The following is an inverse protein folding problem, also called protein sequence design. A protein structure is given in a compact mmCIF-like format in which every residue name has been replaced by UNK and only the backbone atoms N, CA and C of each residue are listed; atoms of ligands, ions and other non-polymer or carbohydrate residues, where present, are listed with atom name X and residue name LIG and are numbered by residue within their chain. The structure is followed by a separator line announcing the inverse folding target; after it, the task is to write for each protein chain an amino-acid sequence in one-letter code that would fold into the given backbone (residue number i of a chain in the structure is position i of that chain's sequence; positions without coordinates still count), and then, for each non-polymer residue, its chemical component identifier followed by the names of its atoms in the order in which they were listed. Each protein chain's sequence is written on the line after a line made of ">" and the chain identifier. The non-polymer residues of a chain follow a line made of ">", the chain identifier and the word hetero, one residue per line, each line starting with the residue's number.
data_IF_864123442113
#
_entry.id   IF_864123442113
#
_cell.length_a   1.000
_cell.length_b   1.000
_cell.length_c   1.000
_cell.angle_alpha   90.00
_cell.angle_beta   90.00
_cell.angle_gamma   90.00
#
_symmetry.space_group_name_H-M   'P 1'
#
loop_
_entity.id
_entity.type
_entity.pdbx_description
1 polymer ?
#
# COMPACT_ATOMS: atom_id res chain seq x y z
N UNK A 1 -15.72 -33.80 33.20
CA UNK A 1 -14.76 -33.98 32.09
C UNK A 1 -14.34 -33.09 31.49
N UNK A 2 -14.11 -31.69 32.00
CA UNK A 2 -13.96 -30.63 30.82
C UNK A 2 -13.05 -30.59 29.81
N UNK A 3 -13.05 -30.93 28.64
CA UNK A 3 -11.95 -30.79 27.91
C UNK A 3 -11.42 -29.17 27.90
N UNK A 4 -9.82 -29.60 27.55
CA UNK A 4 -9.51 -28.19 27.94
C UNK A 4 -9.29 -27.62 26.16
N UNK A 5 -9.71 -28.14 25.30
CA UNK A 5 -9.67 -27.60 23.68
C UNK A 5 -10.84 -27.11 23.79
N UNK A 6 -12.17 -27.35 24.12
CA UNK A 6 -13.36 -26.58 24.14
C UNK A 6 -13.53 -25.04 24.46
N UNK A 7 -12.34 -25.16 25.67
CA UNK A 7 -11.89 -23.53 26.38
C UNK A 7 -11.57 -22.49 25.55
N UNK A 8 -10.92 -23.18 24.91
CA UNK A 8 -9.40 -22.16 23.63
C UNK A 8 -10.52 -21.69 22.61
N UNK A 9 -11.73 -21.99 22.11
CA UNK A 9 -12.62 -21.77 21.37
C UNK A 9 -13.30 -20.24 21.60
N UNK A 10 -13.61 -20.10 22.67
CA UNK A 10 -14.88 -18.89 22.82
C UNK A 10 -13.79 -17.45 23.65
N UNK A 11 -12.70 -17.48 23.24
CA UNK A 11 -11.72 -16.24 23.98
C UNK A 11 -11.14 -15.26 22.66
N UNK A 12 -12.10 -14.21 22.54
CA UNK A 12 -11.89 -13.11 21.78
C UNK A 12 -10.43 -12.64 21.34
N UNK A 13 -9.65 -13.27 20.04
CA UNK A 13 -7.98 -12.76 20.50
C UNK A 13 -7.82 -11.38 21.13
N UNK A 14 -7.21 -11.01 21.38
CA UNK A 14 -6.32 -9.97 21.62
C UNK A 14 -5.71 -9.50 20.19
N UNK A 15 -4.60 -10.48 19.82
CA UNK A 15 -3.67 -9.93 18.55
C UNK A 15 -4.30 -11.10 17.52
N UNK A 16 -4.38 -10.52 16.32
CA UNK A 16 -4.24 -10.74 14.96
C UNK A 16 -2.80 -10.37 14.15
N UNK A 17 -2.95 -11.89 13.74
CA UNK A 17 -1.53 -11.65 13.03
C UNK A 17 -2.02 -11.85 11.46
N UNK A 18 -2.09 -10.68 10.42
CA UNK A 18 -2.75 -10.79 9.10
C UNK A 18 -1.22 -10.99 7.95
N UNK A 19 -1.14 -11.92 7.48
CA UNK A 19 -0.06 -12.24 6.46
C UNK A 19 -0.87 -12.92 4.76
N UNK A 20 -0.21 -11.64 4.27
CA UNK A 20 -0.60 -12.17 2.86
C UNK A 20 0.88 -13.40 1.74
N UNK A 21 -0.08 -13.56 1.66
CA UNK A 21 0.76 -14.82 0.71
C UNK A 21 0.51 -15.19 -0.81
N UNK A 22 1.58 -15.40 -1.32
CA UNK A 22 1.50 -15.35 -2.78
C UNK A 22 2.76 -16.12 -3.63
N UNK A 23 3.04 -16.94 -3.33
CA UNK A 23 3.45 -18.44 -4.01
C UNK A 23 5.10 -18.60 -2.64
N UNK A 24 4.62 -18.79 -2.10
CA UNK A 24 5.07 -19.03 -0.87
C UNK A 24 5.02 -20.35 0.00
N UNK A 25 5.22 -21.18 -0.36
CA UNK A 25 4.53 -22.74 -0.31
C UNK A 25 5.90 -23.37 0.44
N UNK A 26 6.94 -23.03 0.44
CA UNK A 26 8.62 -22.98 1.05
C UNK A 26 8.49 -22.26 1.82
N UNK A 27 8.49 -21.27 2.53
CA UNK A 27 8.75 -20.19 3.36
C UNK A 27 7.51 -20.52 4.65
N UNK A 28 6.45 -20.98 4.27
CA UNK A 28 5.08 -20.46 4.98
C UNK A 28 4.92 -21.43 6.34
N UNK A 29 5.40 -22.61 6.34
CA UNK A 29 5.42 -23.81 7.08
C UNK A 29 6.82 -23.24 8.44
N UNK A 30 7.44 -22.49 8.01
CA UNK A 30 9.09 -21.54 9.16
C UNK A 30 7.87 -20.20 9.39
N UNK A 31 7.57 -19.70 8.28
CA UNK A 31 6.90 -18.06 8.80
C UNK A 31 5.53 -18.68 10.00
N UNK A 32 4.83 -19.43 9.99
CA UNK A 32 4.10 -20.23 10.66
C UNK A 32 4.97 -20.88 12.24
N UNK A 33 5.74 -21.64 12.19
CA UNK A 33 6.34 -22.04 13.56
C UNK A 33 7.40 -20.57 14.16
N UNK A 34 7.64 -19.40 13.81
CA UNK A 34 8.38 -18.18 13.96
C UNK A 34 7.19 -17.57 14.89
N UNK A 35 5.87 -17.49 14.06
CA UNK A 35 5.21 -16.00 14.87
C UNK A 35 4.02 -17.12 15.87
N UNK A 36 3.95 -18.13 15.88
CA UNK A 36 4.00 -19.02 17.44
C UNK A 36 4.53 -19.11 18.17
N UNK A 37 6.05 -19.24 18.15
CA UNK A 37 6.84 -18.81 19.08
C UNK A 37 7.06 -17.73 19.65
N UNK A 38 6.55 -17.03 18.56
CA UNK A 38 6.88 -15.48 18.82
C UNK A 38 5.58 -15.58 20.30
N UNK A 39 4.24 -15.51 19.69
CA UNK A 39 3.18 -15.33 20.11
C UNK A 39 2.54 -16.05 21.68
N UNK A 40 2.98 -17.21 21.37
CA UNK A 40 2.92 -17.93 22.64
C UNK A 40 3.90 -17.75 23.59
N UNK A 41 4.76 -16.79 23.19
CA UNK A 41 5.87 -16.08 24.73
C UNK A 41 4.69 -14.57 24.97
N UNK A 42 4.18 -14.54 24.23
CA UNK A 42 3.35 -13.53 24.88
C UNK A 42 1.99 -13.51 25.73
N UNK A 43 1.69 -15.02 25.96
CA UNK A 43 0.62 -15.53 26.73
C UNK A 43 -0.34 -14.71 26.63
N UNK A 44 -0.63 -14.20 25.66
CA UNK A 44 -2.06 -13.58 25.52
C UNK A 44 -2.80 -14.42 24.06
N UNK A 45 -4.38 -14.57 24.07
CA UNK A 45 -5.20 -15.09 23.03
C UNK A 45 -5.10 -14.62 21.52
N UNK A 46 -4.47 -14.84 20.75
CA UNK A 46 -4.13 -14.51 19.56
C UNK A 46 -4.78 -15.64 18.13
N UNK A 47 -4.77 -14.68 17.21
CA UNK A 47 -5.18 -15.18 15.74
C UNK A 47 -4.20 -14.82 14.85
N UNK A 48 -3.93 -16.01 13.87
CA UNK A 48 -3.10 -15.68 12.57
C UNK A 48 -4.23 -16.07 11.34
N UNK A 49 -4.01 -14.62 10.58
CA UNK A 49 -5.09 -14.73 9.15
C UNK A 49 -4.11 -15.11 7.91
N UNK A 50 -4.10 -15.83 7.53
CA UNK A 50 -3.03 -15.88 6.10
C UNK A 50 -4.45 -15.95 5.01
N UNK A 51 -4.07 -14.75 3.52
CA UNK A 51 -4.70 -14.88 2.82
C UNK A 51 -3.98 -15.14 1.51
N UNK A 52 -4.46 -16.06 0.94
CA UNK A 52 -4.24 -15.89 -0.57
C UNK A 52 -4.37 -15.34 -1.35
N UNK A 53 -3.64 -15.27 -2.31
CA UNK A 53 -3.57 -13.69 -3.11
C UNK A 53 -3.20 -14.63 -4.60
N UNK A 54 -4.50 -15.73 -4.57
CA UNK A 54 -4.09 -16.60 -5.97
C UNK A 54 -2.89 -16.86 -6.04
N UNK A 55 -2.50 -17.44 -5.17
CA UNK A 55 -1.17 -18.74 -5.75
C UNK A 55 -1.50 -19.58 -6.72
N UNK A 56 -0.42 -20.18 -7.47
CA UNK A 56 0.03 -21.25 -8.25
C UNK A 56 0.93 -22.43 -7.90
N UNK A 57 1.16 -22.04 -6.69
CA UNK A 57 1.98 -23.13 -5.81
C UNK A 57 1.38 -23.90 -5.27
N UNK A 58 1.91 -24.65 -4.12
CA UNK A 58 0.68 -25.13 -3.16
C UNK A 58 0.67 -24.34 -1.50
N UNK A 59 1.25 -23.15 -2.03
CA UNK A 59 0.55 -22.38 -0.54
C UNK A 59 -0.37 -22.51 -0.54
N UNK A 60 -1.98 -22.47 -0.90
CA UNK A 60 -3.14 -22.75 -0.54
C UNK A 60 -3.07 -23.92 0.20
N UNK A 61 -2.63 -25.02 0.05
CA UNK A 61 -2.59 -26.70 0.27
C UNK A 61 -2.02 -26.72 2.02
N UNK A 62 -0.95 -25.61 1.92
CA UNK A 62 0.22 -25.55 3.26
C UNK A 62 -1.00 -24.65 3.68
N UNK A 63 -1.53 -23.73 3.78
CA UNK A 63 -2.58 -22.84 4.78
C UNK A 63 -3.20 -23.64 5.21
N UNK A 64 -3.88 -24.57 4.41
CA UNK A 64 -5.36 -25.59 4.60
C UNK A 64 -4.56 -26.51 5.87
N UNK A 65 -3.58 -27.12 5.69
CA UNK A 65 -3.42 -28.07 6.34
C UNK A 65 -2.79 -27.59 7.36
N UNK A 66 -2.30 -25.77 7.67
CA UNK A 66 -1.94 -25.47 8.78
C UNK A 66 -3.11 -24.85 9.79
N UNK A 67 -4.49 -24.89 9.20
CA UNK A 67 -5.48 -24.54 9.85
C UNK A 67 -6.01 -25.97 10.22
N UNK A 68 -6.12 -26.95 9.61
CA UNK A 68 -6.56 -27.91 9.90
C UNK A 68 -5.65 -28.44 11.57
N UNK A 69 -4.51 -27.65 11.60
CA UNK A 69 -3.76 -28.63 12.99
C UNK A 69 -3.96 -27.17 13.56
N UNK A 70 -4.21 -26.26 13.71
CA UNK A 70 -4.34 -25.02 14.60
C UNK A 70 -5.52 -24.08 14.55
N UNK A 71 -6.53 -24.17 15.07
CA UNK A 71 -7.75 -23.35 15.06
C UNK A 71 -7.93 -21.92 15.23
N UNK A 72 -6.46 -21.88 15.63
CA UNK A 72 -6.49 -20.10 15.80
C UNK A 72 -6.00 -19.35 14.43
N UNK A 73 -5.53 -20.46 13.04
CA UNK A 73 -4.68 -20.31 12.16
C UNK A 73 -6.23 -20.04 11.16
N UNK A 74 -6.61 -18.91 10.64
CA UNK A 74 -8.05 -18.49 9.47
C UNK A 74 -7.23 -18.01 8.58
N UNK A 75 -7.99 -18.59 7.13
CA UNK A 75 -7.48 -18.67 6.02
C UNK A 75 -8.63 -17.80 5.00
N UNK A 76 -7.77 -17.25 3.85
CA UNK A 76 -8.82 -16.35 3.38
C UNK A 76 -8.18 -17.04 2.02
N UNK A 77 -9.14 -17.03 1.19
CA UNK A 77 -8.68 -17.53 -0.43
C UNK A 77 -9.46 -16.90 -1.32
N UNK A 78 -8.48 -15.93 -2.24
CA UNK A 78 -9.37 -15.34 -3.29
C UNK A 78 -9.19 -15.85 -4.40
N UNK A 79 -10.20 -15.35 -5.29
CA UNK A 79 -10.72 -16.01 -6.66
C UNK A 79 -9.12 -16.15 -7.60
N UNK A 80 -8.46 -14.94 -7.51
CA UNK A 80 -7.61 -14.94 -8.18
C UNK A 80 -7.02 -13.97 -7.49
N UNK A 81 -5.45 -13.59 -8.26
CA UNK A 81 -4.68 -12.15 -7.80
C UNK A 81 -5.45 -11.10 -7.60
N UNK A 82 -5.62 -10.37 -6.61
CA UNK A 82 -6.23 -9.27 -6.58
C UNK A 82 -5.13 -8.03 -6.20
N UNK A 83 -3.61 -8.59 -5.60
CA UNK A 83 -2.34 -7.81 -4.96
C UNK A 83 -2.20 -7.90 -3.37
N UNK A 84 -1.23 -7.91 -3.14
CA UNK A 84 -0.43 -7.52 -1.52
C UNK A 84 -1.42 -6.38 -1.15
N UNK A 85 -2.14 -4.97 -1.41
CA UNK A 85 -2.31 -4.07 -0.29
C UNK A 85 -3.95 -4.70 -0.39
N UNK A 86 -4.55 -5.51 -1.48
CA UNK A 86 -5.48 -5.66 -1.19
C UNK A 86 -5.91 -6.96 -0.27
N UNK A 87 -4.76 -7.90 -0.61
CA UNK A 87 -4.93 -9.28 0.79
C UNK A 87 -4.75 -8.30 2.02
N UNK A 88 -4.00 -7.22 2.28
CA UNK A 88 -4.24 -6.46 3.67
C UNK A 88 -5.30 -6.53 3.73
N UNK A 89 -6.15 -5.63 3.16
CA UNK A 89 -7.29 -5.45 3.49
C UNK A 89 -8.50 -6.51 4.08
N UNK A 90 -8.39 -7.57 3.05
CA UNK A 90 -8.90 -8.07 3.56
C UNK A 90 -8.72 -9.40 4.61
N UNK A 91 -7.94 -9.10 5.02
CA UNK A 91 -7.04 -9.78 6.21
C UNK A 91 -7.72 -8.88 7.61
N UNK A 92 -7.59 -7.44 7.24
CA UNK A 92 -7.80 -6.23 7.97
C UNK A 92 -9.59 -6.27 8.27
N UNK A 93 -10.38 -6.99 7.33
CA UNK A 93 -12.11 -7.41 7.26
C UNK A 93 -12.27 -8.13 8.32
N UNK A 94 -11.36 -9.30 8.45
CA UNK A 94 -11.25 -10.12 9.30
C UNK A 94 -10.56 -10.82 10.54
N UNK A 95 -9.51 -9.71 10.70
CA UNK A 95 -9.21 -10.11 12.08
C UNK A 95 -10.22 -9.52 13.27
N UNK A 96 -10.37 -10.29 14.08
CA UNK A 96 -10.90 -9.94 15.45
C UNK A 96 -10.25 -9.36 16.79
N UNK A 97 -9.30 -9.34 16.21
CA UNK A 97 -7.85 -9.00 17.70
C UNK A 97 -8.24 -7.51 18.17
N UNK A 98 -8.01 -7.04 19.33
CA UNK A 98 -8.14 -5.33 19.69
C UNK A 98 -6.76 -4.79 19.35
N UNK A 99 -5.83 -5.81 18.32
CA UNK A 99 -4.83 -4.88 18.05
C UNK A 99 -3.93 -5.93 16.85
N UNK A 100 -3.85 -5.60 15.25
CA UNK A 100 -3.48 -6.51 14.38
C UNK A 100 -2.53 -6.13 13.47
N UNK A 101 -1.77 -6.94 13.95
CA UNK A 101 -0.01 -6.95 13.17
C UNK A 101 -0.06 -7.40 11.77
N UNK A 102 0.55 -6.65 10.53
CA UNK A 102 0.84 -6.84 9.27
C UNK A 102 1.98 -7.22 9.09
N UNK A 103 1.82 -8.59 8.47
CA UNK A 103 3.48 -8.59 8.05
C UNK A 103 3.72 -9.72 6.84
N UNK A 104 4.61 -9.74 6.45
CA UNK A 104 5.00 -9.97 4.90
C UNK A 104 5.47 -11.87 5.27
N UNK A 105 5.15 -12.66 4.68
CA UNK A 105 5.53 -14.18 4.75
C UNK A 105 6.51 -14.49 4.12
N UNK A 106 7.24 -13.73 3.67
CA UNK A 106 8.75 -14.31 3.14
C UNK A 106 9.75 -14.46 4.12
N UNK A 107 9.73 -14.08 5.35
CA UNK A 107 10.49 -14.15 6.51
C UNK A 107 11.45 -12.80 6.26
N UNK A 108 11.26 -11.99 6.00
CA UNK A 108 12.38 -11.07 5.49
C UNK A 108 12.23 -10.09 6.73
N UNK A 109 10.99 -9.83 6.91
CA UNK A 109 10.47 -9.10 8.10
C UNK A 109 10.99 -9.88 8.96
N UNK A 110 11.77 -9.75 10.16
CA UNK A 110 11.84 -10.76 11.47
C UNK A 110 10.28 -10.65 12.32
N UNK A 111 9.31 -11.90 13.10
CA UNK A 111 8.37 -11.79 13.74
C UNK A 111 8.52 -11.38 15.28
N UNK A 112 10.41 -11.71 15.56
CA UNK A 112 10.53 -11.67 17.07
C UNK A 112 10.40 -9.75 16.93
N UNK A 113 10.30 -8.96 16.27
CA UNK A 113 9.85 -7.77 16.33
C UNK A 113 8.71 -7.17 17.25
N UNK A 114 7.65 -8.08 16.87
CA UNK A 114 6.14 -8.02 17.57
C UNK A 114 6.35 -7.66 18.85
N UNK A 115 7.04 -7.87 19.76
CA UNK A 115 6.61 -7.77 21.35
C UNK A 115 7.50 -6.46 21.44
N UNK A 116 7.85 -5.62 20.41
CA UNK A 116 8.68 -4.16 20.50
C UNK A 116 7.49 -3.32 20.07
N UNK A 117 6.42 -4.07 18.79
CA UNK A 117 5.38 -3.33 18.52
C UNK A 117 4.58 -3.47 19.69
N UNK A 118 4.14 -4.13 20.66
CA UNK A 118 3.22 -4.37 21.22
C UNK A 118 3.24 -3.48 22.66
N UNK A 119 4.27 -3.23 22.81
CA UNK A 119 5.18 -2.36 23.81
C UNK A 119 4.63 -1.17 23.93
N UNK A 120 4.99 -0.75 22.66
CA UNK A 120 5.07 0.64 22.15
C UNK A 120 3.48 1.05 22.01
N UNK A 121 2.27 0.21 21.75
CA UNK A 121 1.00 0.18 21.65
C UNK A 121 0.93 0.08 22.94
N UNK A 122 1.05 -0.87 23.95
CA UNK A 122 0.50 -0.37 25.43
C UNK A 122 1.10 0.49 26.30
N UNK A 123 1.86 1.19 25.37
CA UNK A 123 2.53 3.10 26.20
C UNK A 123 1.94 4.05 25.57
N UNK A 124 0.63 3.83 24.55
CA UNK A 124 -0.57 4.59 23.80
C UNK A 124 -0.19 4.69 22.73
N UNK A 125 0.65 4.15 21.92
CA UNK A 125 0.64 4.73 20.59
C UNK A 125 -0.72 3.87 19.61
N UNK A 126 -1.11 4.24 18.53
CA UNK A 126 -1.99 4.06 17.70
C UNK A 126 -1.70 2.79 16.68
N UNK A 127 -0.50 3.34 16.22
CA UNK A 127 0.13 2.70 15.00
C UNK A 127 1.48 2.70 15.20
N UNK A 128 2.14 1.54 15.04
CA UNK A 128 3.47 1.61 15.38
C UNK A 128 3.81 0.32 13.78
N UNK A 129 4.99 1.44 13.44
CA UNK A 129 5.49 0.78 12.29
C UNK A 129 6.69 0.36 12.04
N UNK A 130 7.69 -0.63 11.76
CA UNK A 130 8.23 -1.53 11.99
C UNK A 130 9.72 -0.48 10.61
N UNK A 131 10.81 0.28 11.31
CA UNK A 131 11.44 1.14 10.50
C UNK A 131 12.62 0.00 10.41
N UNK A 132 13.21 -0.18 8.69
CA UNK A 132 14.24 -0.20 8.84
C UNK A 132 15.56 0.58 8.86
N UNK A 133 16.20 0.22 10.11
CA UNK A 133 17.65 0.43 10.04
C UNK A 133 18.28 0.74 8.51
N UNK A 134 18.94 1.98 8.63
CA UNK A 134 19.62 2.02 7.22
C UNK A 134 21.23 1.45 7.30
N UNK A 135 21.23 0.55 5.97
CA UNK A 135 21.95 -0.14 5.95
C UNK A 135 23.50 0.64 5.58
N UNK A 136 24.77 0.69 6.16
CA UNK A 136 26.02 1.35 5.92
C UNK A 136 26.45 0.49 5.27
N UNK A 137 26.44 1.51 3.52
CA UNK A 137 26.83 0.87 1.87
C UNK A 137 26.52 1.00 0.92
N UNK A 138 25.01 1.72 1.25
CA UNK A 138 24.32 3.00 -0.28
C UNK A 138 25.17 3.84 -0.71
N UNK A 139 24.99 3.45 -1.93
CA UNK A 139 26.10 4.59 -3.45
C UNK A 139 25.30 5.87 -2.65
N UNK A 140 26.35 7.00 -2.50
CA UNK A 140 25.94 8.17 -2.19
C UNK A 140 24.92 8.82 -3.71
N UNK A 141 24.67 8.14 -4.94
CA UNK A 141 23.83 8.48 -5.83
C UNK A 141 22.38 8.23 -5.45
N UNK A 142 22.43 6.84 -5.15
CA UNK A 142 21.28 6.17 -4.61
C UNK A 142 20.51 6.64 -3.32
N UNK A 143 21.27 7.49 -2.22
CA UNK A 143 20.75 7.95 -0.92
C UNK A 143 20.56 9.70 -1.75
N UNK A 144 21.18 10.35 -2.74
CA UNK A 144 20.95 11.43 -3.09
C UNK A 144 19.23 11.94 -3.65
N UNK A 145 19.51 10.67 -4.69
CA UNK A 145 18.16 10.31 -5.54
C UNK A 145 16.90 10.38 -4.89
N UNK A 146 16.97 9.07 -3.58
CA UNK A 146 15.69 8.93 -2.69
C UNK A 146 15.50 10.32 -1.96
N UNK A 147 16.39 10.59 -1.74
CA UNK A 147 16.56 11.65 -0.56
C UNK A 147 15.78 12.92 -1.48
N UNK A 148 16.08 13.24 -2.93
CA UNK A 148 15.34 14.17 -3.61
C UNK A 148 14.06 14.11 -3.94
N UNK A 149 13.33 12.09 -4.52
CA UNK A 149 12.10 11.74 -4.49
C UNK A 149 11.46 12.00 -3.36
N UNK A 150 11.82 11.90 -1.90
CA UNK A 150 11.37 11.94 -0.88
C UNK A 150 10.55 13.36 -0.12
N UNK A 151 11.95 13.80 -0.90
CA UNK A 151 11.78 15.48 -0.64
C UNK A 151 10.55 16.13 -1.19
N UNK A 152 10.61 15.57 -2.71
CA UNK A 152 9.34 16.05 -3.73
C UNK A 152 8.39 15.58 -2.90
N UNK A 153 8.04 14.44 -2.65
CA UNK A 153 7.00 14.12 -2.18
C UNK A 153 6.11 14.35 -1.23
N UNK A 154 7.37 14.55 -0.04
CA UNK A 154 6.83 15.02 1.07
C UNK A 154 5.93 16.16 1.11
N UNK A 155 6.76 17.25 -0.39
CA UNK A 155 6.37 18.91 -0.27
C UNK A 155 4.89 18.31 -0.62
N UNK A 156 4.48 17.33 -2.09
CA UNK A 156 3.66 17.00 -2.72
C UNK A 156 2.42 16.73 -2.86
N UNK A 157 2.63 15.83 -1.46
CA UNK A 157 1.28 14.94 -0.52
C UNK A 157 1.22 15.69 1.14
N UNK A 158 0.42 15.68 1.31
CA UNK A 158 -0.51 16.24 2.51
C UNK A 158 -0.08 15.16 3.33
N UNK A 159 0.38 14.18 3.22
CA UNK A 159 0.85 13.54 4.54
C UNK A 159 2.00 13.02 4.34
N UNK A 160 3.00 12.99 5.91
CA UNK A 160 4.31 12.71 5.89
C UNK A 160 4.23 11.04 5.54
N UNK A 161 4.57 10.43 4.84
CA UNK A 161 5.00 8.93 4.95
C UNK A 161 6.13 8.75 5.27
N UNK A 162 6.54 8.07 6.36
CA UNK A 162 7.75 7.31 7.07
C UNK A 162 8.66 6.62 6.17
N UNK A 163 9.51 7.52 6.17
CA UNK A 163 10.88 6.97 5.53
C UNK A 163 11.39 5.49 5.86
N UNK A 164 11.90 4.26 4.55
CA UNK A 164 12.53 3.12 4.75
C UNK A 164 11.46 2.21 5.67
N UNK A 165 10.13 2.24 5.56
CA UNK A 165 9.14 1.71 6.54
C UNK A 165 8.25 0.52 5.07
N UNK A 166 8.15 -0.78 5.43
CA UNK A 166 7.66 -1.68 4.64
C UNK A 166 6.27 -2.05 4.90
N UNK A 167 5.43 -2.64 4.97
CA UNK A 167 3.86 -2.46 5.46
C UNK A 167 3.95 -3.47 6.59
N UNK A 168 5.05 -4.08 7.50
CA UNK A 168 5.35 -4.51 8.85
C UNK A 168 4.86 -3.81 9.98
N UNK A 169 3.95 -3.53 10.66
CA UNK A 169 2.98 -2.87 10.95
C UNK A 169 1.72 -3.13 12.19
N UNK A 170 1.98 -2.40 13.57
CA UNK A 170 1.23 -2.89 14.66
C UNK A 170 -0.63 -1.48 14.36
N UNK A 171 -1.42 -1.75 14.47
CA UNK A 171 -2.38 -1.06 14.22
C UNK A 171 -3.81 -1.43 15.33
N UNK A 172 -4.10 -0.47 16.13
CA UNK A 172 -4.88 -0.48 17.39
C UNK A 172 -6.34 -0.63 16.47
N UNK A 173 -7.79 -1.35 16.77
CA UNK A 173 -8.60 -1.72 16.84
C UNK A 173 -9.24 -0.44 16.02
N UNK A 174 -9.21 0.97 16.35
CA UNK A 174 -9.87 2.22 16.23
C UNK A 174 -9.37 2.35 14.75
N UNK A 175 -7.94 2.56 14.66
CA UNK A 175 -6.96 2.55 13.65
C UNK A 175 -7.79 1.31 12.61
N UNK A 176 -7.87 -0.08 12.88
CA UNK A 176 -8.15 -0.99 11.83
C UNK A 176 -9.55 -0.64 11.17
N UNK A 177 -10.59 -0.17 12.55
CA UNK A 177 -12.33 0.17 12.40
C UNK A 177 -12.22 1.38 11.11
N UNK A 178 -11.29 2.23 11.28
CA UNK A 178 -11.60 3.41 10.19
C UNK A 178 -11.02 3.06 8.63
N UNK A 179 -9.70 2.15 8.83
CA UNK A 179 -9.06 1.85 7.65
C UNK A 179 -10.10 0.67 7.01
N UNK A 180 -11.15 0.42 7.34
CA UNK A 180 -11.81 -1.00 6.96
C UNK A 180 -13.08 -0.11 6.11
N UNK A 181 -13.42 0.77 6.75
CA UNK A 181 -14.34 1.96 5.90
C UNK A 181 -13.99 2.88 4.92
N UNK A 182 -12.46 2.83 4.82
CA UNK A 182 -11.79 3.25 3.20
C UNK A 182 -11.94 1.95 2.27
N UNK A 183 -12.97 2.41 1.46
CA UNK A 183 -12.77 1.46 0.41
C UNK A 183 -12.02 1.42 -1.11
N UNK A 184 -11.20 2.65 -0.65
CA UNK A 184 -10.90 2.85 -1.86
C UNK A 184 -9.46 1.63 -2.84
N UNK A 185 -9.95 1.95 -4.35
CA UNK A 185 -9.51 0.79 -5.13
C UNK A 185 -8.08 0.43 -5.20
N UNK A 186 -7.28 1.84 -5.43
CA UNK A 186 -6.32 2.33 -5.49
C UNK A 186 -5.35 2.42 -3.96
N UNK A 187 -5.28 1.52 -2.86
CA UNK A 187 -4.76 1.37 -1.81
C UNK A 187 -3.38 1.53 -1.68
N UNK A 188 -2.86 2.07 -0.94
CA UNK A 188 -1.68 2.14 -0.11
C UNK A 188 -1.72 1.94 1.03
N UNK A 189 -1.43 1.16 1.78
CA UNK A 189 -1.86 0.98 3.23
C UNK A 189 -0.64 1.78 4.26
N UNK A 190 0.71 2.08 3.32
CA UNK A 190 1.55 2.88 4.16
C UNK A 190 1.11 4.32 4.13
N UNK A 191 0.12 5.00 3.40
CA UNK A 191 -0.37 6.27 3.02
C UNK A 191 -1.62 6.30 4.19
N UNK A 192 -2.66 5.52 3.43
CA UNK A 192 -3.55 5.24 4.72
C UNK A 192 -3.21 5.65 5.96
N UNK A 193 -2.58 4.75 6.10
CA UNK A 193 -2.14 4.59 8.20
C UNK A 193 -1.72 5.78 8.68
N UNK A 194 -0.94 6.53 7.42
CA UNK A 194 -0.36 7.47 8.01
C UNK A 194 -1.36 8.89 8.20
N UNK A 195 -2.37 9.11 7.04
CA UNK A 195 -3.67 9.68 6.50
C UNK A 195 -4.89 9.87 8.02
N UNK A 196 -4.82 8.89 8.63
CA UNK A 196 -6.08 8.73 9.57
C UNK A 196 -5.56 9.42 10.58
N UNK A 197 -4.00 9.58 11.01
CA UNK A 197 -4.01 10.74 12.43
C UNK A 197 -3.81 10.82 13.36
N UNK A 198 -3.79 9.44 14.07
CA UNK A 198 -3.74 8.40 15.11
C UNK A 198 -2.45 8.63 15.38
N UNK A 199 -1.80 8.72 16.60
CA UNK A 199 -0.66 8.54 17.60
C UNK A 199 0.31 7.56 16.72
N UNK A 200 1.45 7.94 15.74
CA UNK A 200 2.24 6.94 15.60
C UNK A 200 3.71 6.62 15.88
N UNK A 201 4.02 5.77 15.89
CA UNK A 201 5.69 5.59 16.68
C UNK A 201 6.51 4.91 15.99
N UNK A 202 7.83 4.90 15.78
CA UNK A 202 8.71 3.73 15.10
C UNK A 202 9.70 3.07 15.96
N UNK A 203 9.65 2.03 15.45
CA UNK A 203 10.42 0.56 15.92
C UNK A 203 11.49 0.06 15.37
N UNK A 204 12.73 0.61 15.52
CA UNK A 204 13.86 0.32 13.80
C UNK A 204 14.24 -1.21 14.41
N UNK A 205 14.34 -1.71 13.18
CA UNK A 205 14.89 -3.24 13.23
C UNK A 205 15.87 -3.65 11.88
N UNK A 206 16.55 -4.78 12.12
CA UNK A 206 17.54 -5.02 10.38
C UNK A 206 16.88 -6.34 9.96
N UNK A 207 16.29 -5.48 8.45
CA UNK A 207 15.83 -6.62 7.46
C UNK A 207 16.82 -7.72 7.22
N UNK A 208 16.15 -8.95 7.32
CA UNK A 208 16.51 -9.85 7.31
C UNK A 208 16.94 -10.44 5.87
N UNK A 209 17.90 -11.45 5.15
CA UNK A 209 18.10 -11.43 4.11
C UNK A 209 16.77 -12.50 3.92
N UNK A 210 16.42 -12.39 1.92
CA UNK A 210 15.52 -13.44 1.69
C UNK A 210 15.92 -14.99 1.60
N UNK A 211 15.08 -15.59 2.19
CA UNK A 211 15.27 -17.21 2.15
C UNK A 211 15.39 -17.83 1.62
N UNK A 212 14.06 -17.44 0.25
CA UNK A 212 14.12 -18.12 -1.02
C UNK A 212 13.59 -16.98 -2.29
N UNK A 213 13.91 -17.09 -3.24
CA UNK A 213 13.26 -16.38 -4.50
C UNK A 213 14.11 -15.14 -4.96
N UNK A 214 14.33 -15.00 -6.30
CA UNK A 214 14.62 -13.87 -6.89
C UNK A 214 14.15 -12.76 -7.17
N UNK A 215 14.68 -11.70 -6.46
CA UNK A 215 13.94 -10.17 -6.57
C UNK A 215 14.04 -9.56 -7.78
N UNK A 216 13.58 -9.81 -8.80
CA UNK A 216 13.71 -8.48 -10.07
C UNK A 216 12.16 -7.94 -10.00
N UNK A 217 12.77 -6.49 -9.47
CA UNK A 217 12.05 -5.10 -9.49
C UNK A 217 12.31 -4.69 -10.77
N UNK A 218 11.77 -4.82 -12.22
CA UNK A 218 12.31 -3.53 -12.80
C UNK A 218 11.91 -2.40 -12.67
N UNK A 219 12.75 -1.33 -13.26
CA UNK A 219 12.36 0.36 -13.41
C UNK A 219 11.23 0.39 -13.04
N UNK A 220 10.29 0.17 -14.86
CA UNK A 220 9.13 0.10 -14.82
C UNK A 220 8.18 -0.34 -13.91
N UNK A 221 8.47 -0.79 -12.70
CA UNK A 221 7.60 -0.99 -11.61
C UNK A 221 7.67 -0.34 -10.60
N UNK A 222 9.04 0.04 -10.60
CA UNK A 222 9.47 1.07 -9.75
C UNK A 222 8.92 2.61 -10.00
N UNK A 223 8.52 3.13 -11.72
CA UNK A 223 8.66 4.35 -11.87
C UNK A 223 6.83 4.24 -11.44
N UNK A 224 5.94 2.90 -11.92
CA UNK A 224 4.59 3.64 -12.25
C UNK A 224 3.95 3.36 -10.65
N UNK A 225 5.12 2.13 -9.92
CA UNK A 225 4.33 2.61 -8.18
C UNK A 225 4.91 4.08 -7.98
N UNK A 226 5.53 4.73 -7.92
CA UNK A 226 5.96 6.52 -7.92
C UNK A 226 4.98 6.60 -8.29
N UNK A 227 4.49 6.90 -9.59
CA UNK A 227 3.31 7.75 -10.04
C UNK A 227 1.71 7.24 -9.30
N UNK A 228 1.55 5.65 -9.24
CA UNK A 228 0.21 5.21 -8.36
C UNK A 228 0.53 6.51 -7.29
N UNK A 229 1.43 6.52 -6.26
CA UNK A 229 1.97 6.65 -4.96
C UNK A 229 1.59 8.46 -4.97
N UNK A 230 1.70 9.34 -6.02
CA UNK A 230 1.52 10.26 -6.12
C UNK A 230 0.17 10.99 -6.39
N UNK A 231 0.18 10.00 -7.26
CA UNK A 231 -1.64 10.37 -8.00
C UNK A 231 -2.92 9.73 -7.05
N UNK A 232 -2.52 8.99 -6.29
CA UNK A 232 -3.48 8.96 -5.15
C UNK A 232 -3.53 9.67 -3.81
N UNK A 233 -2.00 10.44 -3.49
CA UNK A 233 -2.32 11.30 -2.34
C UNK A 233 -1.94 12.60 -2.45
N UNK A 234 -1.94 13.07 -4.45
CA UNK A 234 -1.58 14.32 -4.44
C UNK A 234 -2.53 14.62 -5.78
N UNK A 235 -3.26 16.28 -5.68
CA UNK A 235 -3.18 16.77 -7.24
C UNK A 235 -2.65 17.61 -7.69
N UNK A 236 -1.36 17.30 -7.23
CA UNK A 236 -0.29 18.58 -7.65
C UNK A 236 -0.26 18.09 -9.21
N UNK A 237 -0.05 17.40 -9.82
CA UNK A 237 0.34 16.65 -11.11
C UNK A 237 -0.50 17.81 -11.82
N UNK A 238 -1.95 17.77 -11.52
CA UNK A 238 -3.01 18.43 -12.18
C UNK A 238 -3.01 20.01 -12.21
N UNK A 239 -2.08 20.62 -11.01
CA UNK A 239 -2.25 22.12 -10.52
C UNK A 239 -1.09 22.48 -11.53
N UNK A 240 -0.13 21.64 -11.78
CA UNK A 240 1.25 22.02 -12.28
C UNK A 240 0.68 22.43 -13.75
N UNK A 241 -0.19 21.04 -14.32
CA UNK A 241 -0.53 21.45 -15.84
C UNK A 241 -1.25 22.20 -15.69
N UNK A 242 -2.34 23.16 -15.10
CA UNK A 242 -2.78 24.05 -14.87
C UNK A 242 -1.89 25.65 -15.04
N UNK A 243 -0.90 25.39 -14.17
CA UNK A 243 -0.23 26.56 -13.58
C UNK A 243 1.02 26.88 -15.19
N UNK A 244 1.48 25.45 -15.52
CA UNK A 244 1.88 25.85 -17.15
C UNK A 244 1.31 25.99 -18.47
N UNK A 245 -0.04 25.42 -18.04
CA UNK A 245 -1.30 26.24 -18.71
C UNK A 245 -0.93 27.80 -19.14
N UNK A 246 -1.08 28.61 -17.88
CA UNK A 246 -1.63 29.53 -17.80
C UNK A 246 -0.10 30.43 -18.14
N UNK A 247 0.80 30.09 -17.50
CA UNK A 247 2.43 30.41 -18.29
C UNK A 247 2.68 30.41 -19.50
N UNK A 248 2.23 29.13 -20.45
CA UNK A 248 1.89 29.08 -21.86
C UNK A 248 1.12 30.00 -22.85
N UNK A 249 0.37 30.54 -22.20
CA UNK A 249 -0.95 31.35 -22.44
C UNK A 249 -0.41 32.54 -22.16
N UNK A 250 0.43 33.30 -21.47
CA UNK A 250 1.14 34.28 -20.98
C UNK A 250 2.34 34.70 -22.23
N UNK A 251 3.30 33.72 -22.03
CA UNK A 251 3.74 33.64 -23.85
C UNK A 251 3.40 34.26 -24.59
N UNK A 252 2.25 33.17 -25.18
CA UNK A 252 1.25 33.26 -26.48
C UNK A 252 0.85 34.75 -26.28
N UNK A 253 0.40 35.74 -25.55
CA UNK A 253 -0.40 36.75 -25.54
C UNK A 253 1.11 37.71 -25.34
N UNK A 254 2.00 37.50 -25.08
CA UNK A 254 3.08 38.29 -25.22
C UNK A 254 3.77 38.35 -26.93
N UNK A 255 3.77 37.01 -27.26
CA UNK A 255 3.82 36.91 -28.84
C UNK A 255 3.19 37.23 -29.73
N UNK A 256 2.16 37.43 -29.61
CA UNK A 256 0.93 38.07 -30.08
C UNK A 256 1.00 39.32 -30.42
N UNK A 257 1.13 40.29 -29.09
CA UNK A 257 1.63 41.56 -28.69
C UNK A 257 2.76 42.09 -29.63
N UNK A 258 4.12 41.24 -29.74
CA UNK A 258 5.46 41.14 -30.54
C UNK A 258 4.76 41.80 -31.98
N UNK A 259 4.67 40.47 -32.15
CA UNK A 259 4.57 39.99 -33.93
C UNK A 259 3.20 41.02 -34.21
N UNK A 260 2.24 41.59 -33.41
CA UNK A 260 1.57 43.10 -34.17
C UNK A 260 2.13 44.06 -33.76
N UNK A 261 3.15 44.50 -33.12
CA UNK A 261 4.04 45.55 -33.50
C UNK A 261 4.83 45.69 -34.33
N UNK A 262 5.47 44.21 -34.52
CA UNK A 262 6.81 44.08 -35.45
C UNK A 262 5.89 44.02 -37.10
N UNK A 263 4.91 43.48 -37.09
CA UNK A 263 3.56 43.96 -38.29
C UNK A 263 3.41 45.09 -38.95
N UNK A 264 3.27 46.40 -37.68
CA UNK A 264 2.86 47.65 -38.16
C UNK A 264 3.97 48.30 -37.76
N UNK A 265 5.38 48.08 -38.10
CA UNK A 265 6.73 48.55 -38.16
C UNK A 265 7.50 48.54 -38.89
N UNK A 266 7.49 47.03 -39.56
CA UNK A 266 8.81 46.37 -40.51
C UNK A 266 7.61 45.27 -41.70
N UNK A 267 6.87 45.27 -41.53
CA UNK A 267 5.96 44.20 -42.91
C UNK A 267 6.75 43.17 -42.75
N UNK A 268 7.93 42.10 -41.53
CA UNK A 268 7.95 41.20 -42.30
C UNK A 268 7.13 39.83 -41.77
N UNK A 269 7.36 38.94 -41.76
CA UNK A 269 6.18 38.18 -41.63
C UNK A 269 6.88 36.58 -40.94
N UNK A 270 6.86 36.67 -40.09
CA UNK A 270 7.43 35.00 -39.69
C UNK A 270 6.96 33.57 -40.90
N UNK A 271 7.60 33.04 -41.16
CA UNK A 271 7.85 32.05 -42.30
C UNK A 271 6.78 30.89 -41.75
N UNK A 272 6.14 30.16 -42.70
CA UNK A 272 5.36 28.88 -42.33
C UNK A 272 5.66 27.99 -41.23
N UNK A 273 7.68 28.05 -41.60
CA UNK A 273 8.18 26.71 -40.74
C UNK A 273 8.04 27.28 -39.05
N UNK A 274 7.66 28.15 -38.90
CA UNK A 274 7.64 28.15 -37.55
C UNK A 274 6.55 28.52 -36.77
N UNK A 275 5.48 28.55 -37.54
CA UNK A 275 3.76 28.03 -37.25
C UNK A 275 4.30 26.91 -37.18
N UNK A 276 4.55 25.85 -38.02
CA UNK A 276 4.08 24.27 -37.90
C UNK A 276 4.81 23.74 -36.82
N UNK A 277 5.88 24.39 -35.71
CA UNK A 277 6.78 23.91 -34.94
C UNK A 277 5.90 24.33 -33.68
N UNK A 278 5.48 25.59 -33.65
CA UNK A 278 4.74 26.06 -32.44
C UNK A 278 3.52 24.91 -32.43
N UNK A 279 2.65 24.83 -33.67
CA UNK A 279 1.16 24.24 -33.32
C UNK A 279 1.55 22.49 -32.97
N UNK A 280 3.03 21.91 -33.43
CA UNK A 280 3.05 21.27 -33.24
C UNK A 280 3.48 20.61 -31.57
N UNK A 281 4.76 21.68 -31.10
CA UNK A 281 5.17 21.53 -30.13
C UNK A 281 3.13 22.00 -28.95
N UNK A 282 2.64 23.04 -29.43
CA UNK A 282 1.34 22.90 -28.71
C UNK A 282 0.92 21.88 -28.37
N UNK A 283 0.15 21.23 -29.53
CA UNK A 283 -0.57 20.36 -29.95
C UNK A 283 -0.15 19.01 -28.70
N UNK A 284 1.25 18.70 -28.75
CA UNK A 284 2.35 17.73 -27.87
C UNK A 284 1.57 17.83 -26.62
N UNK A 285 1.74 19.14 -26.08
CA UNK A 285 1.27 19.72 -24.95
C UNK A 285 0.36 19.69 -23.80
N UNK A 286 -0.59 20.04 -25.18
CA UNK A 286 -2.21 19.52 -24.70
C UNK A 286 -2.43 17.67 -24.87
N UNK A 287 -1.67 16.84 -25.53
CA UNK A 287 -1.70 15.44 -24.95
C UNK A 287 -1.17 15.03 -24.22
N UNK A 288 -0.36 15.77 -23.18
CA UNK A 288 0.47 15.24 -22.25
C UNK A 288 -0.72 15.61 -20.81
N UNK A 289 -1.54 16.55 -21.25
CA UNK A 289 -2.81 17.76 -20.17
C UNK A 289 -3.80 16.49 -20.35
N UNK A 290 -4.22 16.17 -21.73
CA UNK A 290 -4.79 15.17 -21.81
C UNK A 290 -4.77 14.00 -20.87
N UNK A 291 -3.53 13.39 -21.52
CA UNK A 291 -3.20 12.22 -20.90
C UNK A 291 -3.18 12.58 -19.01
N UNK A 292 -2.75 13.67 -18.30
CA UNK A 292 -2.73 13.04 -16.85
C UNK A 292 -4.44 13.26 -16.60
N UNK A 293 -5.08 14.41 -17.41
CA UNK A 293 -6.52 14.13 -16.70
C UNK A 293 -7.15 12.90 -17.30
N UNK A 294 -6.55 12.33 -17.88
CA UNK A 294 -6.99 11.05 -18.30
C UNK A 294 -6.96 9.36 -16.97
N UNK A 295 -5.42 9.59 -16.52
CA UNK A 295 -5.54 8.84 -15.19
C UNK A 295 -6.06 9.18 -14.10
N UNK A 296 -6.06 10.42 -13.74
CA UNK A 296 -7.31 10.70 -12.43
C UNK A 296 -8.75 10.20 -13.06
N UNK A 297 -9.36 10.84 -14.02
CA UNK A 297 -10.47 10.60 -14.45
C UNK A 297 -11.07 8.60 -14.58
N UNK A 298 -9.52 7.81 -15.02
CA UNK A 298 -9.63 6.34 -15.30
C UNK A 298 -9.66 5.99 -13.29
N UNK A 299 -9.00 6.35 -12.26
CA UNK A 299 -9.55 6.08 -11.06
C UNK A 299 -10.60 6.94 -10.59
N UNK A 300 -11.27 7.85 -10.71
CA UNK A 300 -12.50 8.35 -10.54
C UNK A 300 -13.56 6.82 -11.14
N UNK A 301 -13.52 6.90 -12.27
CA UNK A 301 -14.52 5.45 -12.53
C UNK A 301 -14.20 4.19 -12.16
N UNK A 302 -12.71 4.02 -11.50
CA UNK A 302 -12.67 2.56 -11.10
C UNK A 302 -13.33 2.90 -9.04
N UNK A 303 -13.38 3.67 -9.10
CA UNK A 303 -14.27 4.14 -7.64
C UNK A 303 -15.72 4.48 -7.91
N UNK A 304 -16.44 4.71 -8.77
CA UNK A 304 -17.89 5.37 -9.03
C UNK A 304 -18.07 3.48 -9.65
N UNK A 305 -17.54 3.01 -10.15
CA UNK A 305 -18.02 1.50 -10.49
C UNK A 305 -18.62 0.50 -9.52
N UNK A 306 -17.93 0.56 -7.80
CA UNK A 306 -17.64 0.30 -6.72
C UNK A 306 -17.72 -1.15 -6.65
N UNK A 307 -17.03 -2.12 -7.57
CA UNK A 307 -16.75 -3.19 -7.81
C UNK A 307 -16.07 -3.91 -6.31
N UNK A 308 -16.26 -4.79 -5.57
CA UNK A 308 -16.02 -5.41 -4.61
C UNK A 308 -14.41 -5.77 -4.60
N UNK A 309 -13.52 -5.05 -4.29
CA UNK A 309 -12.32 -4.89 -3.68
C UNK A 309 -11.21 -6.18 -3.82
N UNK A 310 -12.01 -7.42 -3.49
CA UNK A 310 -11.67 -8.65 -4.31
C UNK A 310 -12.52 -9.61 -3.63
N UNK A 311 -12.89 -10.64 -4.61
CA UNK A 311 -13.84 -12.26 -4.45
C UNK A 311 -12.86 -13.15 -3.45
N UNK A 312 -13.64 -13.40 -2.33
CA UNK A 312 -13.72 -14.61 -1.33
C UNK A 312 -13.82 -16.21 -2.53
N UNK A 313 -13.01 -16.72 -2.33
CA UNK A 313 -13.56 -17.93 -3.21
C UNK A 313 -14.00 -19.31 -2.00
N UNK A 314 -13.28 -19.34 -0.69
CA UNK A 314 -13.36 -19.81 0.61
C UNK A 314 -13.15 -19.30 1.52
N UNK A 315 -13.51 -19.07 2.86
CA UNK A 315 -12.99 -18.26 4.19
C UNK A 315 -13.01 -19.70 4.91
N UNK A 316 -11.89 -20.02 5.74
CA UNK A 316 -11.38 -21.51 6.45
C UNK A 316 -11.23 -20.30 7.88
N UNK A 317 -12.53 -20.21 9.24
CA UNK A 317 -12.58 -19.52 10.43
C UNK A 317 -13.56 -20.17 10.89
N UNK A 318 -13.79 -19.76 11.76
CA UNK A 318 -14.76 -20.01 13.14
C UNK A 318 -15.97 -19.48 12.38
N UNK A 319 -17.14 -20.55 12.65
CA UNK A 319 -18.10 -20.19 11.80
C UNK A 319 -19.42 -19.13 12.58
N UNK A 320 -18.63 -18.38 13.63
CA UNK A 320 -18.82 -16.91 14.16
C UNK A 320 -18.90 -16.09 13.89
N UNK A 321 -17.73 -15.81 12.97
CA UNK A 321 -17.33 -14.65 12.27
C UNK A 321 -18.11 -14.02 10.92
N UNK A 322 -18.74 -14.52 10.77
CA UNK A 322 -20.11 -14.11 9.64
C UNK A 322 -20.73 -13.04 10.14
N UNK A 323 -19.80 -11.87 10.05
CA UNK A 323 -20.74 -10.97 9.43
C UNK A 323 -21.06 -10.69 8.57
N UNK A 324 -22.40 -11.42 8.12
CA UNK A 324 -22.33 -10.86 6.53
C UNK A 324 -22.06 -9.85 5.79
N UNK A 325 -21.51 -9.71 4.22
CA UNK A 325 -21.40 -8.49 4.13
C UNK A 325 -22.65 -7.78 3.80
N UNK A 326 -22.89 -6.62 4.57
CA UNK A 326 -23.64 -5.42 4.35
C UNK A 326 -23.85 -5.64 2.88
N UNK A 327 -25.46 -5.96 2.48
CA UNK A 327 -26.01 -5.92 1.09
C UNK A 327 -25.77 -4.70 0.72
N UNK A 328 -24.96 -3.63 -0.59
CA UNK A 328 -25.25 -2.16 -0.82
C UNK A 328 -26.41 -2.11 -1.32
N UNK A 329 -27.28 -1.16 -0.26
CA UNK A 329 -28.77 -0.19 -0.37
C UNK A 329 -28.34 0.29 -1.73
#
# INVERSE_FOLDING_TARGET
>A
MNDPVAHALEQVPIYSVIAPVCNEDETLPRFYERITAVMEKLGEPYEVVLINDGSTDRSYEVMRGLHARDARVKVIDFSRNFGHQIAISAGLDRAAGQVVVIIDSDLQDPPEVIPELIARWKDGADVVYAQRATRLGETRFKLVTARAFYGLIGRITAVKIPRNTGDFRLLDRGVVDTLVQMREHHRFMRGLSAWVGFRQEAVLYERQERFAGTTKYPFRKMVRFSVDAITSFSTLPLQLATSFGFFLAGIALLGILIAVILRLTTHSIVGQATTLILVLFMGGIQLIFLGIIGEYLGRIYDEVRARPLYIEREFLGNSTDTTEPSSPR
#
